data_IF_497108364590
#
_entry.id   IF_497108364590
#
_cell.length_a   1.000
_cell.length_b   1.000
_cell.length_c   1.000
_cell.angle_alpha   90.00
_cell.angle_beta   90.00
_cell.angle_gamma   90.00
#
_symmetry.space_group_name_H-M   'P 1'
#
loop_
_entity.id
_entity.type
_entity.pdbx_description
1 polymer ?
#
# COMPACT_ATOMS: atom_id res chain seq x y z
N UNK A 1 -14.62 -19.48 14.32
CA UNK A 1 -15.99 -19.36 14.78
C UNK A 1 -15.78 -18.73 16.28
N UNK A 2 -15.46 -17.34 16.83
CA UNK A 2 -15.60 -16.70 18.07
C UNK A 2 -16.36 -17.35 19.02
N UNK A 3 -16.56 -18.21 20.13
CA UNK A 3 -17.74 -18.44 21.19
C UNK A 3 -17.83 -17.06 21.53
N UNK A 4 -19.53 -16.94 21.18
CA UNK A 4 -19.72 -16.12 21.70
C UNK A 4 -19.72 -15.86 23.39
N UNK A 5 -19.28 -14.57 24.34
CA UNK A 5 -18.69 -14.03 25.72
C UNK A 5 -19.98 -14.89 26.38
N UNK A 6 -19.75 -15.62 27.32
CA UNK A 6 -20.75 -16.18 28.54
C UNK A 6 -21.59 -14.56 29.06
N UNK A 7 -20.68 -13.50 29.10
CA UNK A 7 -21.47 -12.52 29.36
C UNK A 7 -22.02 -10.92 28.15
N UNK A 8 -22.69 -11.72 27.68
CA UNK A 8 -23.32 -11.16 25.84
C UNK A 8 -24.62 -10.62 26.54
N UNK A 9 -25.40 -11.32 27.86
CA UNK A 9 -26.67 -10.63 27.68
C UNK A 9 -26.21 -9.85 28.98
N UNK A 10 -25.52 -9.49 29.74
CA UNK A 10 -25.12 -8.37 30.21
C UNK A 10 -24.74 -7.45 30.12
N UNK A 11 -23.92 -7.21 29.08
CA UNK A 11 -23.47 -5.72 28.00
C UNK A 11 -24.71 -4.91 28.11
N UNK A 12 -24.39 -3.78 28.34
CA UNK A 12 -25.23 -2.53 27.93
C UNK A 12 -26.78 -2.58 29.09
N UNK A 13 -26.46 -3.60 30.02
CA UNK A 13 -27.17 -3.25 31.31
C UNK A 13 -27.21 -2.78 32.24
N UNK A 14 -27.49 -2.53 33.28
CA UNK A 14 -27.32 -2.57 34.84
C UNK A 14 -27.06 -3.07 35.81
N UNK A 15 -26.51 -4.36 35.13
CA UNK A 15 -26.02 -5.52 35.99
C UNK A 15 -25.31 -5.39 37.03
N UNK A 16 -24.92 -5.80 38.41
CA UNK A 16 -23.92 -5.93 38.67
C UNK A 16 -23.46 -7.14 39.23
N UNK A 17 -22.16 -7.23 38.56
CA UNK A 17 -21.63 -8.74 38.91
C UNK A 17 -21.13 -8.96 39.50
N UNK A 18 -21.53 -10.39 40.31
CA UNK A 18 -20.86 -11.10 41.79
C UNK A 18 -19.22 -10.84 41.59
N UNK A 19 -18.89 -11.36 43.11
CA UNK A 19 -17.42 -11.64 42.92
C UNK A 19 -16.82 -12.79 41.93
N UNK A 20 -17.60 -13.72 42.13
CA UNK A 20 -17.05 -15.01 40.86
C UNK A 20 -17.21 -14.77 39.82
N UNK A 21 -18.19 -13.89 39.44
CA UNK A 21 -18.67 -13.22 37.70
C UNK A 21 -17.19 -12.33 37.29
N UNK A 22 -17.15 -11.20 38.54
CA UNK A 22 -15.54 -10.28 38.27
C UNK A 22 -14.44 -11.08 37.86
N UNK A 23 -13.98 -12.52 38.67
CA UNK A 23 -12.70 -13.27 38.58
C UNK A 23 -13.24 -13.75 36.96
N UNK A 24 -14.25 -14.49 36.90
CA UNK A 24 -14.65 -15.09 35.62
C UNK A 24 -14.41 -13.71 34.17
N UNK A 25 -15.17 -12.96 34.09
CA UNK A 25 -14.91 -11.85 33.91
C UNK A 25 -13.15 -11.44 33.31
N UNK A 26 -12.70 -11.45 34.58
CA UNK A 26 -10.75 -10.81 34.01
C UNK A 26 -10.04 -11.73 33.50
N UNK A 27 -10.09 -13.11 33.98
CA UNK A 27 -10.02 -14.48 32.63
C UNK A 27 -9.95 -14.06 31.52
N UNK A 28 -11.69 -13.98 30.81
CA UNK A 28 -11.95 -13.45 29.73
C UNK A 28 -11.47 -12.66 29.14
N UNK A 29 -11.27 -11.53 29.74
CA UNK A 29 -10.81 -10.23 29.13
C UNK A 29 -9.37 -10.64 28.79
N UNK A 30 -8.21 -11.22 29.83
CA UNK A 30 -7.19 -11.42 29.79
C UNK A 30 -6.69 -12.36 28.90
N UNK A 31 -7.78 -13.16 28.54
CA UNK A 31 -7.55 -14.35 27.42
C UNK A 31 -7.84 -13.48 25.48
N UNK A 32 -8.74 -12.76 25.86
CA UNK A 32 -9.13 -12.04 24.91
C UNK A 32 -7.65 -10.77 24.23
N UNK A 33 -7.35 -10.04 25.52
CA UNK A 33 -5.92 -9.20 25.34
C UNK A 33 -5.06 -9.84 25.06
N UNK A 34 -4.99 -11.21 24.99
CA UNK A 34 -3.50 -11.42 24.28
C UNK A 34 -3.63 -12.06 22.96
N UNK A 35 -5.06 -12.41 22.66
CA UNK A 35 -5.20 -12.37 21.15
C UNK A 35 -5.37 -11.23 20.58
N UNK A 36 -5.50 -9.82 21.06
CA UNK A 36 -5.43 -8.77 20.25
C UNK A 36 -4.05 -8.40 20.27
N UNK A 37 -3.27 -8.54 21.30
CA UNK A 37 -1.78 -8.20 21.30
C UNK A 37 -0.93 -8.66 20.49
N UNK A 38 -1.40 -10.20 20.23
CA UNK A 38 -0.56 -10.86 19.04
C UNK A 38 -1.26 -10.35 17.51
N UNK A 39 -2.21 -9.99 17.83
CA UNK A 39 -2.56 -9.31 16.09
C UNK A 39 -2.40 -8.09 16.15
N UNK A 40 -1.81 -7.13 16.89
CA UNK A 40 -1.27 -6.02 17.12
C UNK A 40 0.18 -5.53 16.42
N UNK A 41 0.84 -7.39 17.41
CA UNK A 41 2.70 -7.11 16.62
C UNK A 41 2.20 -8.02 15.10
N UNK A 42 1.31 -8.20 14.96
CA UNK A 42 1.66 -8.76 13.45
C UNK A 42 1.09 -7.79 12.20
N UNK A 43 0.16 -6.78 12.84
CA UNK A 43 0.13 -5.42 12.07
C UNK A 43 1.18 -4.60 12.11
N UNK A 44 1.85 -4.66 13.50
CA UNK A 44 3.47 -3.44 13.70
C UNK A 44 4.05 -4.34 12.54
N UNK A 45 4.45 -5.41 12.37
CA UNK A 45 5.04 -6.34 11.31
C UNK A 45 5.13 -5.68 9.85
N UNK A 46 3.80 -6.36 9.89
CA UNK A 46 3.21 -5.19 7.98
C UNK A 46 3.55 -4.50 7.61
N UNK A 47 2.80 -3.27 8.58
CA UNK A 47 3.29 -1.52 8.49
C UNK A 47 4.65 -1.39 8.31
N UNK A 48 5.37 -2.23 9.33
CA UNK A 48 7.37 -1.93 9.27
C UNK A 48 7.89 -2.61 7.59
N UNK A 49 7.32 -3.63 7.25
CA UNK A 49 7.58 -4.10 5.84
C UNK A 49 6.63 -3.39 4.75
N UNK A 50 5.64 -2.41 4.98
CA UNK A 50 5.33 -2.06 3.96
C UNK A 50 6.26 -0.62 3.92
N UNK A 51 6.53 0.01 4.85
CA UNK A 51 7.34 0.95 5.14
C UNK A 51 9.16 0.75 3.82
N UNK A 52 9.50 -0.21 4.46
CA UNK A 52 10.46 -0.85 4.12
C UNK A 52 10.27 -0.54 2.42
N UNK A 53 9.48 -1.52 1.91
CA UNK A 53 9.48 -1.87 0.58
C UNK A 53 8.89 -0.74 -0.01
N UNK A 54 8.74 0.68 0.66
CA UNK A 54 7.95 1.76 -0.05
C UNK A 54 9.30 2.87 0.01
N UNK A 55 10.02 2.53 1.24
CA UNK A 55 11.17 2.93 1.15
C UNK A 55 12.81 2.87 -0.30
N UNK A 56 12.80 1.31 -0.52
CA UNK A 56 13.25 0.61 -0.86
C UNK A 56 12.94 0.89 -2.57
N UNK A 57 11.79 1.13 -3.09
CA UNK A 57 11.16 1.60 -4.16
C UNK A 57 12.18 2.92 -4.54
N UNK A 58 11.83 3.83 -3.24
CA UNK A 58 12.17 5.43 -3.60
C UNK A 58 13.57 5.43 -3.57
N UNK A 59 14.60 4.18 -3.31
CA UNK A 59 16.02 4.33 -3.56
C UNK A 59 16.40 3.82 -4.47
N UNK A 60 15.58 2.81 -5.01
CA UNK A 60 15.77 1.99 -6.44
C UNK A 60 15.38 3.01 -7.53
N UNK A 61 14.03 4.01 -7.44
CA UNK A 61 13.56 4.72 -8.30
C UNK A 61 14.72 5.87 -8.65
N UNK A 62 15.54 6.66 -7.36
CA UNK A 62 16.62 7.16 -7.22
C UNK A 62 18.03 6.78 -7.94
N UNK A 63 17.94 5.42 -7.97
CA UNK A 63 19.44 4.69 -8.75
C UNK A 63 19.30 4.59 -9.83
N UNK A 64 18.31 4.52 -10.14
CA UNK A 64 17.93 4.34 -11.75
C UNK A 64 18.46 5.16 -12.89
N UNK A 65 19.01 4.35 -13.78
CA UNK A 65 20.20 5.45 -14.58
C UNK A 65 19.12 6.20 -15.78
N UNK A 66 17.83 6.04 -16.03
CA UNK A 66 17.02 6.74 -16.55
C UNK A 66 17.13 8.33 -16.33
N UNK A 67 16.86 8.47 -14.60
CA UNK A 67 17.50 9.89 -14.23
C UNK A 67 18.22 10.52 -14.67
N UNK A 68 19.32 9.95 -14.69
CA UNK A 68 20.76 10.48 -15.46
C UNK A 68 20.48 10.81 -16.87
N UNK A 69 20.22 10.19 -17.90
CA UNK A 69 20.07 10.56 -19.38
C UNK A 69 19.80 11.88 -19.16
N UNK A 70 20.17 12.19 -19.88
CA UNK A 70 19.83 13.92 -20.56
C UNK A 70 18.29 13.93 -20.97
N UNK A 71 17.60 15.08 -21.50
CA UNK A 71 16.26 14.74 -21.84
C UNK A 71 15.72 14.55 -23.78
N UNK A 72 17.17 14.95 -24.51
CA UNK A 72 16.93 14.38 -25.57
C UNK A 72 17.20 13.17 -25.66
N UNK A 73 18.24 12.41 -25.23
CA UNK A 73 18.26 10.80 -25.19
C UNK A 73 17.11 10.28 -24.73
N UNK A 74 16.16 10.75 -23.73
CA UNK A 74 15.05 10.15 -23.73
C UNK A 74 14.20 10.59 -24.00
N UNK A 75 14.08 11.46 -24.99
CA UNK A 75 12.96 11.84 -25.78
C UNK A 75 12.70 10.77 -27.22
N UNK A 76 14.49 10.79 -27.50
CA UNK A 76 14.73 9.96 -28.43
C UNK A 76 14.17 8.36 -27.86
N UNK A 77 14.31 7.77 -26.78
CA UNK A 77 14.15 6.83 -26.60
C UNK A 77 12.40 6.20 -26.67
N UNK A 78 11.77 7.26 -26.24
CA UNK A 78 10.44 7.70 -26.32
C UNK A 78 9.59 7.59 -27.94
N UNK A 79 10.22 7.99 -28.53
CA UNK A 79 9.99 8.23 -30.29
C UNK A 79 10.19 6.74 -30.70
N UNK A 80 10.99 6.30 -30.52
CA UNK A 80 11.69 4.69 -30.76
C UNK A 80 10.92 3.89 -30.19
N UNK A 81 10.44 4.16 -29.21
CA UNK A 81 9.32 2.85 -28.58
C UNK A 81 8.32 2.91 -28.94
N UNK A 82 8.02 4.45 -29.54
CA UNK A 82 6.64 4.40 -30.11
C UNK A 82 6.85 4.23 -31.78
N UNK A 83 7.50 4.07 -32.66
CA UNK A 83 7.63 3.23 -33.70
C UNK A 83 7.12 1.89 -33.64
N UNK A 84 8.00 1.48 -32.94
CA UNK A 84 7.69 -0.23 -32.24
C UNK A 84 6.22 -0.85 -31.72
N UNK A 85 5.32 0.34 -31.23
CA UNK A 85 3.86 0.34 -31.17
C UNK A 85 3.21 0.02 -31.76
N UNK A 86 2.15 -1.12 -31.74
CA UNK A 86 1.13 -1.79 -32.55
C UNK A 86 0.26 -0.78 -32.40
N UNK A 87 -0.49 -0.45 -33.54
CA UNK A 87 -1.65 0.59 -33.84
C UNK A 87 -2.93 0.09 -32.59
N UNK A 88 -2.80 -1.22 -31.96
CA UNK A 88 -3.85 -1.24 -31.55
C UNK A 88 -3.42 -1.54 -29.92
N UNK A 89 -2.35 -1.33 -29.62
CA UNK A 89 -1.87 -1.11 -27.64
C UNK A 89 -3.02 -0.20 -27.47
N UNK A 90 -3.45 -0.31 -26.23
CA UNK A 90 -3.96 0.50 -25.23
C UNK A 90 -3.67 0.21 -23.97
N UNK A 91 -3.72 0.65 -23.05
CA UNK A 91 -3.64 2.42 -23.30
C UNK A 91 -2.31 2.81 -23.96
N UNK A 92 -2.35 3.50 -25.12
CA UNK A 92 -1.21 4.14 -26.03
C UNK A 92 0.21 4.80 -25.22
N UNK A 93 1.36 4.68 -25.97
CA UNK A 93 2.76 4.58 -25.12
C UNK A 93 2.67 6.34 -24.64
N UNK A 94 2.39 7.04 -25.21
CA UNK A 94 1.95 8.33 -24.51
C UNK A 94 1.62 8.47 -23.41
N UNK A 95 0.80 8.00 -23.12
CA UNK A 95 -0.19 8.11 -22.23
C UNK A 95 0.40 7.05 -21.24
N UNK A 96 1.08 6.03 -21.60
CA UNK A 96 1.82 5.34 -20.28
C UNK A 96 2.82 6.53 -19.94
N UNK A 97 4.11 6.77 -20.40
CA UNK A 97 4.82 7.31 -20.25
C UNK A 97 4.74 8.79 -19.86
N UNK A 98 3.33 9.22 -19.59
CA UNK A 98 3.44 10.44 -19.03
C UNK A 98 2.35 10.22 -17.60
N UNK A 99 2.47 8.68 -17.22
CA UNK A 99 2.43 8.62 -15.78
C UNK A 99 3.43 8.22 -14.64
N UNK A 100 4.71 7.71 -15.62
CA UNK A 100 5.95 7.38 -14.68
C UNK A 100 6.36 8.32 -13.76
N UNK A 101 6.77 9.46 -14.11
CA UNK A 101 7.12 10.26 -12.93
C UNK A 101 6.68 11.87 -13.71
N UNK A 102 6.75 12.66 -12.86
CA UNK A 102 7.12 14.41 -13.69
C UNK A 102 7.70 14.64 -14.43
N UNK A 103 8.60 14.58 -14.83
CA UNK A 103 9.82 14.72 -16.08
C UNK A 103 9.64 14.23 -17.14
N UNK A 104 8.95 12.87 -17.09
CA UNK A 104 8.71 11.98 -17.98
C UNK A 104 7.20 12.84 -18.55
N UNK A 105 6.30 12.96 -17.69
CA UNK A 105 4.78 13.61 -18.18
C UNK A 105 5.38 15.00 -18.95
N UNK A 106 6.01 15.89 -18.37
CA UNK A 106 6.47 17.32 -19.09
C UNK A 106 7.76 17.28 -20.34
N UNK A 107 8.10 15.84 -20.88
CA UNK A 107 8.65 15.69 -22.08
C UNK A 107 7.56 15.00 -22.60
N UNK A 108 6.83 14.50 -22.14
CA UNK A 108 5.52 13.85 -22.85
C UNK A 108 4.58 14.80 -23.65
N UNK A 109 4.23 15.68 -22.70
CA UNK A 109 3.31 16.41 -22.96
C UNK A 109 3.80 18.08 -23.72
N UNK A 110 4.96 18.13 -24.01
CA UNK A 110 5.77 19.02 -24.74
C UNK A 110 6.10 18.80 -26.11
N UNK A 111 6.23 17.71 -26.23
CA UNK A 111 6.93 16.72 -27.07
C UNK A 111 5.75 16.41 -28.16
N UNK A 112 4.77 17.12 -29.20
CA UNK A 112 3.67 16.85 -29.81
C UNK A 112 4.03 15.91 -31.08
N UNK A 113 5.05 15.49 -31.26
CA UNK A 113 5.18 13.95 -32.00
C UNK A 113 4.83 12.79 -31.80
N UNK A 114 4.79 12.43 -30.39
CA UNK A 114 4.19 12.02 -29.56
C UNK A 114 2.96 11.40 -29.34
N UNK A 115 2.33 12.06 -30.12
CA UNK A 115 0.27 11.88 -29.45
C UNK A 115 -0.15 11.69 -31.21
#
# INVERSE_FOLDING_TARGET
>A
MEAPSPFTQHLDTNHVPTIEELETLKVFIAEQQRVIDVIDAEIAELMRRATCIQSVGKLRALASLVRRLPDDILLAIFLQSLALEEPWTLPRLPVVISRVCHRWRALALCTPLLW
#
